data_IF_514564581411
#
_entry.id   IF_514564581411
#
_cell.length_a   1.000
_cell.length_b   1.000
_cell.length_c   1.000
_cell.angle_alpha   90.00
_cell.angle_beta   90.00
_cell.angle_gamma   90.00
#
_symmetry.space_group_name_H-M   'P 1'
#
loop_
_entity.id
_entity.type
_entity.pdbx_description
1 polymer ?
#
# COMPACT_ATOMS: atom_id res chain seq x y z
N UNK A 1 5.79 -5.59 19.31
CA UNK A 1 5.80 -7.32 19.36
C UNK A 1 6.22 -8.00 17.92
N UNK A 2 7.07 -8.31 18.03
CA UNK A 2 7.18 -8.96 16.86
C UNK A 2 6.52 -10.14 16.52
N UNK A 3 6.15 -10.55 15.60
CA UNK A 3 5.47 -12.57 15.29
C UNK A 3 6.16 -13.08 14.55
N UNK A 4 6.10 -14.36 14.74
CA UNK A 4 7.38 -15.24 14.13
C UNK A 4 6.36 -16.18 12.68
N UNK A 5 7.05 -16.69 11.88
CA UNK A 5 6.24 -17.18 10.76
C UNK A 5 7.68 -18.07 10.11
N UNK A 6 6.77 -19.15 10.00
CA UNK A 6 7.64 -19.79 9.14
C UNK A 6 7.05 -20.51 8.09
N UNK A 7 7.81 -21.04 6.96
CA UNK A 7 7.40 -21.61 6.02
C UNK A 7 8.42 -22.36 5.48
N UNK A 8 8.11 -23.31 4.31
CA UNK A 8 8.95 -24.36 4.03
C UNK A 8 8.93 -24.60 2.48
N UNK A 9 10.41 -23.85 1.85
CA UNK A 9 10.57 -24.01 0.75
C UNK A 9 11.15 -25.59 0.09
N UNK A 10 10.92 -25.95 -0.88
CA UNK A 10 11.74 -27.17 -1.90
C UNK A 10 12.81 -26.14 -2.10
N UNK A 11 13.90 -27.66 -2.19
CA UNK A 11 15.42 -27.18 -2.54
C UNK A 11 15.62 -26.20 -3.87
N UNK A 12 14.61 -26.45 -4.48
CA UNK A 12 15.34 -25.04 -5.58
C UNK A 12 14.56 -23.66 -5.26
N UNK A 13 13.34 -23.27 -4.69
CA UNK A 13 12.89 -22.26 -3.96
C UNK A 13 13.85 -21.57 -2.80
N UNK A 14 14.10 -22.50 -2.03
CA UNK A 14 15.21 -22.25 -1.06
C UNK A 14 16.98 -22.00 -2.12
N UNK A 15 17.23 -22.22 -2.37
CA UNK A 15 18.67 -22.35 -3.46
C UNK A 15 18.36 -20.79 -4.52
N UNK A 16 17.45 -20.51 -4.86
CA UNK A 16 16.95 -19.41 -5.77
C UNK A 16 17.10 -18.23 -4.96
N UNK A 17 15.86 -18.12 -3.73
CA UNK A 17 15.92 -17.40 -2.68
C UNK A 17 17.43 -16.88 -2.31
N UNK A 18 18.21 -17.80 -1.40
CA UNK A 18 19.64 -17.59 -1.06
C UNK A 18 20.65 -16.81 -2.28
N UNK A 19 20.62 -17.46 -3.50
CA UNK A 19 21.33 -17.00 -4.76
C UNK A 19 20.93 -15.11 -4.88
N UNK A 20 19.86 -15.13 -4.58
CA UNK A 20 18.97 -13.72 -5.06
C UNK A 20 19.51 -13.01 -4.40
N UNK A 21 19.68 -12.89 -2.69
CA UNK A 21 20.17 -12.06 -1.87
C UNK A 21 21.34 -11.77 -2.13
N UNK A 22 22.44 -12.06 -3.05
CA UNK A 22 23.51 -11.27 -3.38
C UNK A 22 23.12 -10.07 -4.02
N UNK A 23 22.19 -10.27 -5.13
CA UNK A 23 21.61 -9.10 -6.22
C UNK A 23 21.02 -8.07 -5.15
N UNK A 24 20.17 -8.37 -4.40
CA UNK A 24 19.07 -7.42 -3.41
C UNK A 24 20.54 -6.88 -2.41
N UNK A 25 21.43 -7.17 -1.69
CA UNK A 25 22.70 -6.61 -1.49
C UNK A 25 23.62 -5.71 -2.12
N UNK A 26 23.63 -6.04 -3.33
CA UNK A 26 24.08 -5.36 -4.10
C UNK A 26 23.01 -4.02 -4.48
N UNK A 27 22.07 -4.19 -4.45
CA UNK A 27 21.13 -3.23 -5.06
C UNK A 27 21.07 -2.07 -3.33
N UNK A 28 20.92 -2.80 -2.23
CA UNK A 28 21.19 -1.83 -1.33
C UNK A 28 22.26 -1.56 -0.61
N UNK A 29 23.47 -1.88 -1.00
CA UNK A 29 24.69 -1.43 -0.98
C UNK A 29 25.28 -1.64 0.26
N UNK A 30 24.47 -3.02 0.92
CA UNK A 30 24.93 -3.00 2.65
C UNK A 30 24.61 -4.33 2.56
N UNK A 31 25.28 -5.68 3.31
CA UNK A 31 25.01 -7.01 3.06
C UNK A 31 24.16 -6.84 4.66
N UNK A 32 22.64 -7.66 3.97
CA UNK A 32 21.87 -7.51 4.85
C UNK A 32 21.90 -8.95 5.38
N UNK A 33 21.46 -9.59 6.75
CA UNK A 33 20.83 -11.07 7.06
C UNK A 33 20.17 -11.31 6.21
N UNK A 34 19.70 -12.78 6.58
CA UNK A 34 18.99 -13.42 5.75
C UNK A 34 17.45 -12.87 6.27
N UNK A 35 17.38 -12.83 7.80
CA UNK A 35 16.08 -12.82 7.64
C UNK A 35 15.48 -11.24 7.30
N UNK A 36 16.37 -10.26 7.44
CA UNK A 36 16.19 -8.94 6.61
C UNK A 36 15.51 -9.16 5.35
N UNK A 37 16.37 -9.94 4.70
CA UNK A 37 16.59 -10.01 3.55
C UNK A 37 14.98 -10.56 2.79
N UNK A 38 14.67 -11.53 3.80
CA UNK A 38 13.27 -12.56 3.15
C UNK A 38 12.18 -11.34 4.04
N UNK A 39 12.26 -10.61 5.05
CA UNK A 39 11.26 -9.74 5.52
C UNK A 39 10.77 -8.75 4.54
N UNK A 40 12.07 -7.90 3.94
CA UNK A 40 11.88 -6.82 3.00
C UNK A 40 11.29 -7.55 1.87
N UNK A 41 11.58 -8.94 0.92
CA UNK A 41 10.89 -9.44 0.27
C UNK A 41 9.53 -9.78 0.51
N UNK A 42 9.21 -10.27 1.21
CA UNK A 42 7.53 -10.00 1.79
C UNK A 42 6.84 -9.45 1.62
N UNK A 43 7.82 -7.71 2.36
CA UNK A 43 7.38 -7.36 2.12
C UNK A 43 6.88 -5.90 1.13
N UNK A 44 8.30 -6.21 -0.07
CA UNK A 44 7.84 -5.60 -1.47
C UNK A 44 6.91 -6.71 -2.03
N UNK A 45 6.70 -7.89 -1.72
CA UNK A 45 5.51 -8.78 -2.37
C UNK A 45 4.50 -8.62 -2.23
N UNK A 46 4.03 -7.83 -0.64
CA UNK A 46 2.65 -7.99 -0.94
C UNK A 46 2.56 -6.10 -1.18
N UNK A 47 3.16 -5.20 -1.31
CA UNK A 47 2.93 -3.88 -1.79
C UNK A 47 2.55 -4.38 -3.37
N UNK A 48 3.65 -4.81 -3.97
CA UNK A 48 3.40 -5.24 -5.56
C UNK A 48 1.84 -5.86 -5.69
N UNK A 49 1.47 -7.11 -4.54
CA UNK A 49 0.41 -8.20 -4.80
C UNK A 49 -1.36 -7.00 -5.08
N UNK A 50 -0.58 -5.90 -3.96
CA UNK A 50 -1.49 -4.74 -3.76
C UNK A 50 -2.16 -3.45 -4.73
N UNK A 51 -0.91 -3.60 -5.55
CA UNK A 51 -0.92 -2.65 -6.65
C UNK A 51 -1.64 -3.42 -8.11
N UNK A 52 -1.56 -4.70 -7.71
CA UNK A 52 -1.72 -5.80 -8.98
C UNK A 52 -3.07 -5.53 -8.83
N UNK A 53 -3.69 -6.17 -7.88
CA UNK A 53 -4.90 -5.71 -7.24
C UNK A 53 -5.81 -4.49 -7.10
N UNK A 54 -5.59 -3.57 -6.97
CA UNK A 54 -5.77 -2.43 -6.91
C UNK A 54 -6.55 -2.40 -8.63
N UNK A 55 -8.28 -2.23 -9.11
CA UNK A 55 -8.38 -1.79 -10.14
C UNK A 55 -7.35 -0.95 -10.87
N UNK A 56 -7.52 -0.76 -12.20
CA UNK A 56 -6.59 0.37 -12.96
C UNK A 56 -7.79 1.06 -13.65
N UNK A 57 -8.91 0.23 -13.69
CA UNK A 57 -9.84 1.01 -14.41
C UNK A 57 -10.79 1.54 -13.10
N UNK A 58 -10.72 2.91 -14.11
CA UNK A 58 -11.33 4.14 -12.94
C UNK A 58 -12.64 4.20 -12.29
N UNK A 59 -13.40 3.48 -13.23
CA UNK A 59 -15.37 3.23 -12.46
C UNK A 59 -15.12 2.45 -12.15
N UNK A 60 -14.17 1.20 -12.01
CA UNK A 60 -13.93 -0.07 -11.33
C UNK A 60 -13.43 0.30 -10.17
N UNK A 61 -12.87 0.87 -10.14
CA UNK A 61 -11.71 1.68 -8.65
C UNK A 61 -13.08 2.51 -8.19
N UNK A 62 -13.33 3.13 -8.59
CA UNK A 62 -14.59 4.35 -7.69
C UNK A 62 -15.75 3.51 -7.54
N UNK A 63 -16.56 2.20 -8.06
CA UNK A 63 -17.13 1.43 -7.63
C UNK A 63 -16.58 0.65 -6.72
N UNK A 64 -15.18 0.05 -6.51
CA UNK A 64 -14.90 -0.74 -5.06
C UNK A 64 -14.79 0.54 -4.17
N UNK A 65 -14.72 1.64 -4.18
CA UNK A 65 -14.59 2.63 -2.78
C UNK A 65 -15.69 2.91 -2.77
N UNK A 66 -16.54 3.11 -3.31
CA UNK A 66 -18.05 3.50 -3.02
C UNK A 66 -18.58 1.94 -2.18
N UNK A 67 -18.37 0.83 -2.48
CA UNK A 67 -18.82 -0.34 -2.06
C UNK A 67 -18.02 -0.46 -0.55
N UNK A 68 -16.62 0.52 -0.57
CA UNK A 68 -16.23 0.15 0.60
C UNK A 68 -16.40 1.09 2.06
N UNK A 69 -17.09 2.47 1.06
CA UNK A 69 -17.99 3.53 2.06
C UNK A 69 -18.93 2.97 2.69
N UNK A 70 -19.93 2.48 2.14
CA UNK A 70 -20.92 1.36 2.49
C UNK A 70 -20.73 0.21 3.24
N UNK A 71 -20.06 0.00 3.40
CA UNK A 71 -19.50 -1.40 4.14
C UNK A 71 -18.73 -1.33 5.44
N UNK A 72 -17.85 -0.11 5.69
CA UNK A 72 -16.99 0.47 6.64
C UNK A 72 -17.42 2.10 6.31
N UNK A 73 -18.41 2.94 6.45
CA UNK A 73 -18.04 4.03 6.61
C UNK A 73 -17.37 4.91 7.14
N UNK A 74 -17.32 4.36 8.71
CA UNK A 74 -16.19 5.29 9.99
C UNK A 74 -14.85 5.06 9.15
N UNK A 75 -14.66 3.87 9.21
CA UNK A 75 -13.25 4.12 8.74
C UNK A 75 -12.79 4.53 7.71
N UNK A 76 -13.77 4.45 6.46
CA UNK A 76 -13.86 5.34 5.38
C UNK A 76 -13.56 6.73 5.71
N UNK A 77 -14.38 7.40 6.08
CA UNK A 77 -14.44 8.60 7.30
C UNK A 77 -12.89 9.33 7.81
N UNK A 78 -12.71 8.46 8.58
CA UNK A 78 -11.42 8.85 9.51
C UNK A 78 -10.20 8.83 8.28
N UNK A 79 -9.93 7.44 7.24
CA UNK A 79 -9.02 7.38 6.51
C UNK A 79 -9.33 8.75 5.36
N UNK A 80 -9.87 9.12 5.07
CA UNK A 80 -10.14 10.56 4.30
C UNK A 80 -9.56 11.63 5.30
N UNK A 81 -10.00 11.60 6.31
CA UNK A 81 -9.65 12.97 7.12
C UNK A 81 -8.29 13.14 7.54
N UNK A 82 -7.52 12.04 7.41
CA UNK A 82 -6.21 11.88 7.60
C UNK A 82 -5.40 12.27 6.62
N UNK A 83 -5.83 11.11 5.39
CA UNK A 83 -5.42 11.83 3.93
C UNK A 83 -5.70 13.29 3.53
N UNK A 84 -7.03 14.08 4.03
CA UNK A 84 -6.81 15.47 3.56
C UNK A 84 -5.75 16.30 4.62
N UNK A 85 -6.21 16.04 6.11
CA UNK A 85 -5.44 16.95 6.87
C UNK A 85 -3.79 16.71 6.57
N UNK A 86 -3.05 15.53 6.35
CA UNK A 86 -1.72 15.86 5.47
C UNK A 86 -1.80 17.13 4.97
N UNK A 87 -0.71 17.85 5.60
CA UNK A 87 0.01 19.05 4.60
C UNK A 87 0.55 19.06 3.43
N UNK A 88 -0.19 18.23 2.75
CA UNK A 88 0.49 18.24 1.39
C UNK A 88 -0.72 18.83 0.35
N UNK A 89 0.31 19.18 -0.86
CA UNK A 89 -0.02 20.43 -1.59
C UNK A 89 -1.71 20.01 -2.40
N UNK A 90 -1.93 18.75 -2.81
CA UNK A 90 -2.62 18.05 -3.26
C UNK A 90 -3.54 18.12 -2.86
N UNK A 91 -3.60 17.67 -1.36
CA UNK A 91 -4.80 17.59 -0.35
C UNK A 91 -5.42 19.20 -0.41
N UNK A 92 -4.79 20.24 -0.11
CA UNK A 92 -5.14 21.74 0.21
C UNK A 92 -5.90 21.90 -1.14
N UNK A 93 -5.67 21.81 -2.43
CA UNK A 93 -6.39 21.87 -3.33
C UNK A 93 -7.47 21.21 -3.65
N UNK A 94 -7.51 19.76 -3.11
CA UNK A 94 -8.84 19.17 -3.46
C UNK A 94 -10.02 19.65 -2.15
N UNK A 95 -9.18 20.08 -1.10
CA UNK A 95 -10.79 20.57 0.00
C UNK A 95 -10.98 21.89 -0.39
N UNK A 96 -10.35 22.77 -1.15
CA UNK A 96 -10.70 24.07 -1.72
C UNK A 96 -11.63 23.79 -2.73
N UNK A 97 -11.34 22.71 -3.68
CA UNK A 97 -12.40 22.82 -4.21
C UNK A 97 -13.44 22.13 -4.39
N UNK A 98 -13.33 21.58 -3.03
CA UNK A 98 -14.73 20.41 -2.78
C UNK A 98 -15.61 21.53 -1.95
N UNK A 99 -14.88 22.50 -1.37
CA UNK A 99 -15.94 23.45 0.06
C UNK A 99 -16.36 24.30 -0.82
N UNK A 100 -15.93 24.95 -2.12
CA UNK A 100 -16.51 25.67 -3.10
C UNK A 100 -17.59 25.07 -4.05
N UNK A 101 -17.86 23.59 -4.35
CA UNK A 101 -18.40 23.22 -4.63
C UNK A 101 -19.46 23.21 -3.39
N UNK A 102 -19.65 22.81 -2.51
CA UNK A 102 -20.67 22.34 -1.27
C UNK A 102 -21.40 23.65 -1.11
N UNK A 103 -20.13 24.80 -1.08
CA UNK A 103 -21.49 26.19 -0.90
C UNK A 103 -22.43 25.91 -2.15
N UNK A 104 -22.01 26.00 -3.24
CA UNK A 104 -23.23 26.31 -4.49
C UNK A 104 -24.21 25.36 -3.90
N UNK A 105 -24.31 24.27 -3.12
CA UNK A 105 -25.64 23.33 -2.54
C UNK A 105 -26.47 23.89 -1.66
N UNK A 106 -25.73 25.21 -0.72
CA UNK A 106 -25.95 25.74 -0.12
C UNK A 106 -26.66 27.41 0.34
N UNK A 107 -26.03 27.41 -1.03
CA UNK A 107 -26.47 29.48 -1.35
C UNK A 107 -27.36 29.38 -2.36
#
# INVERSE_FOLDING_TARGET
MAKKICFELDDEGYERLIQFKRVFDVIMEEESDLQEYVATIVAVGLETMLKDIIPQDREVLWDTIRALNRRNPHIFADFLVDVLTRSEKKAEEVKKKVKGEALRYIT
#
